data_IF_359706959174
#
_entry.id   IF_359706959174
#
_cell.length_a   1.000
_cell.length_b   1.000
_cell.length_c   1.000
_cell.angle_alpha   90.00
_cell.angle_beta   90.00
_cell.angle_gamma   90.00
#
_symmetry.space_group_name_H-M   'P 1'
#
loop_
_entity.id
_entity.type
_entity.pdbx_description
1 polymer ?
#
# COMPACT_ATOMS: atom_id res chain seq x y z
N UNK A 1 14.33 0.90 -0.80
CA UNK A 1 13.91 1.69 -0.69
C UNK A 1 14.74 2.52 -2.34
N UNK A 2 15.78 2.49 -2.10
CA UNK A 2 16.56 2.76 -2.92
C UNK A 2 16.35 1.87 -4.73
N UNK A 3 15.89 0.78 -5.08
CA UNK A 3 15.16 0.45 -5.86
C UNK A 3 14.37 1.23 -6.68
N UNK A 4 13.73 2.29 -6.27
CA UNK A 4 12.45 3.25 -6.47
C UNK A 4 12.79 4.55 -6.79
N UNK A 5 13.95 4.47 -6.03
CA UNK A 5 14.33 5.88 -6.31
C UNK A 5 14.40 6.83 -7.93
N UNK A 6 14.30 7.54 -8.30
CA UNK A 6 14.77 8.45 -9.51
C UNK A 6 16.12 7.97 -9.89
N UNK A 7 16.80 7.67 -10.75
CA UNK A 7 17.83 7.94 -11.47
C UNK A 7 18.24 8.89 -11.80
N UNK A 8 19.32 9.61 -11.92
CA UNK A 8 19.68 11.02 -12.51
C UNK A 8 20.29 10.45 -13.99
N UNK A 9 20.77 9.49 -14.27
CA UNK A 9 21.12 8.41 -15.14
C UNK A 9 19.89 8.28 -16.48
N UNK A 10 18.93 8.36 -15.98
CA UNK A 10 17.49 7.83 -16.49
C UNK A 10 16.53 8.79 -16.43
N UNK A 11 16.73 9.63 -16.10
CA UNK A 11 15.51 11.04 -15.94
C UNK A 11 14.86 10.90 -14.64
N UNK A 12 13.65 10.94 -15.14
CA UNK A 12 12.41 11.12 -14.01
C UNK A 12 11.70 9.99 -14.08
N UNK A 13 12.64 8.62 -13.95
CA UNK A 13 11.85 7.66 -13.97
C UNK A 13 11.87 6.63 -12.57
N UNK A 14 10.39 6.77 -12.30
CA UNK A 14 9.53 6.27 -11.17
C UNK A 14 9.30 4.62 -10.77
N UNK A 15 10.04 3.74 -10.69
CA UNK A 15 9.64 2.43 -11.23
C UNK A 15 8.53 2.07 -10.31
N UNK A 16 7.95 2.65 -9.17
CA UNK A 16 6.97 1.98 -8.54
C UNK A 16 5.84 2.43 -8.73
N UNK A 17 5.91 3.23 -9.97
CA UNK A 17 4.04 3.39 -10.15
C UNK A 17 3.86 2.09 -11.53
N UNK A 18 4.90 1.33 -11.97
CA UNK A 18 4.24 0.17 -12.94
C UNK A 18 4.10 -1.01 -11.95
N UNK A 19 4.41 -1.08 -10.35
CA UNK A 19 4.24 -2.41 -9.43
C UNK A 19 2.58 -3.19 -9.48
N UNK A 20 1.62 -2.11 -9.65
CA UNK A 20 0.43 -3.09 -10.04
C UNK A 20 -0.13 -2.98 -11.37
N UNK A 21 -1.23 -3.83 -11.32
CA UNK A 21 -1.74 -4.08 -12.53
C UNK A 21 -2.97 -3.61 -12.22
N UNK A 22 -3.97 -2.80 -12.83
CA UNK A 22 -4.86 -2.20 -13.17
C UNK A 22 -6.09 -2.24 -14.22
N UNK A 23 -7.18 -3.15 -13.96
CA UNK A 23 -8.29 -3.06 -15.43
C UNK A 23 -8.77 -1.86 -15.66
N UNK A 24 -8.64 -0.82 -16.71
CA UNK A 24 -9.24 0.01 -17.01
C UNK A 24 -10.72 0.27 -16.97
N UNK A 25 -11.07 -0.35 -17.23
CA UNK A 25 -12.79 -0.79 -17.31
C UNK A 25 -13.29 -0.59 -16.21
N UNK A 26 -13.00 -1.49 -14.99
CA UNK A 26 -13.60 -1.44 -13.76
C UNK A 26 -12.64 -1.28 -12.62
N UNK A 27 -11.68 -0.67 -12.91
CA UNK A 27 -10.71 -0.33 -11.70
C UNK A 27 -9.97 -1.34 -10.39
N UNK A 28 -10.10 -2.27 -11.25
CA UNK A 28 -9.84 -3.64 -10.17
C UNK A 28 -8.28 -3.52 -10.31
N UNK A 29 -7.72 -3.73 -9.61
CA UNK A 29 -6.32 -3.10 -8.79
C UNK A 29 -5.47 -4.42 -7.94
N UNK A 30 -4.56 -5.27 -8.15
CA UNK A 30 -4.09 -5.67 -7.24
C UNK A 30 -2.44 -6.14 -7.85
N UNK A 31 -1.39 -6.89 -7.14
CA UNK A 31 -0.30 -7.36 -7.72
C UNK A 31 -0.17 -7.99 -8.62
N UNK A 32 0.29 -8.69 -9.78
CA UNK A 32 0.61 -9.08 -10.93
C UNK A 32 0.34 -10.48 -10.53
N UNK A 33 0.35 -11.10 -9.64
CA UNK A 33 0.47 -12.02 -9.19
C UNK A 33 -0.96 -12.99 -8.48
N UNK A 34 -1.58 -11.48 -8.32
CA UNK A 34 -2.72 -12.35 -8.04
C UNK A 34 -4.32 -11.78 -8.76
N UNK A 35 -3.37 -10.69 -9.83
CA UNK A 35 -4.47 -10.00 -10.95
C UNK A 35 -5.15 -11.17 -11.70
N UNK A 36 -4.66 -12.36 -11.89
CA UNK A 36 -5.14 -13.59 -12.80
C UNK A 36 -5.30 -14.44 -11.90
N UNK A 37 -5.60 -15.21 -10.50
CA UNK A 37 -5.89 -15.77 -9.90
C UNK A 37 -7.02 -15.64 -9.40
N UNK A 38 -8.43 -14.21 -9.27
CA UNK A 38 -9.11 -14.31 -8.64
C UNK A 38 -10.32 -15.35 -8.78
N UNK A 39 -11.00 -15.71 -7.57
CA UNK A 39 -12.12 -16.16 -7.42
C UNK A 39 -13.00 -15.87 -8.39
N UNK A 40 -14.30 -16.37 -8.79
CA UNK A 40 -15.48 -15.98 -9.06
C UNK A 40 -16.40 -15.14 -8.27
N UNK A 41 -16.21 -15.71 -6.78
CA UNK A 41 -16.99 -14.80 -5.95
C UNK A 41 -16.05 -13.53 -5.36
N UNK A 42 -14.55 -13.80 -5.72
CA UNK A 42 -14.13 -12.15 -5.54
C UNK A 42 -14.58 -11.03 -6.65
N UNK A 43 -14.57 -11.88 -7.55
CA UNK A 43 -14.88 -10.78 -9.19
C UNK A 43 -15.92 -10.40 -8.69
N UNK A 44 -17.15 -11.05 -8.68
CA UNK A 44 -18.49 -10.90 -8.17
C UNK A 44 -18.53 -9.72 -7.10
N UNK A 45 -18.21 -9.84 -6.03
CA UNK A 45 -17.55 -8.76 -5.05
C UNK A 45 -17.47 -7.54 -5.27
N UNK A 46 -15.87 -7.80 -6.09
CA UNK A 46 -15.24 -6.23 -7.00
C UNK A 46 -16.04 -5.71 -8.24
N UNK A 47 -16.66 -6.46 -8.76
CA UNK A 47 -17.65 -5.64 -9.66
C UNK A 47 -18.82 -4.72 -8.91
N UNK A 48 -19.37 -5.25 -8.34
CA UNK A 48 -20.46 -4.73 -7.36
C UNK A 48 -20.47 -3.28 -6.54
N UNK A 49 -18.56 -3.34 -6.32
CA UNK A 49 -17.87 -2.29 -6.07
C UNK A 49 -17.47 -1.46 -6.71
N UNK A 50 -17.29 -1.67 -7.85
CA UNK A 50 -17.12 -0.68 -9.14
C UNK A 50 -16.72 0.82 -8.84
N UNK A 51 -18.17 1.33 -8.94
CA UNK A 51 -18.84 3.05 -8.64
C UNK A 51 -17.50 3.41 -7.17
N UNK A 52 -17.71 2.55 -5.99
CA UNK A 52 -16.94 3.09 -4.60
C UNK A 52 -15.51 3.28 -5.78
N UNK A 53 -14.81 2.44 -6.04
CA UNK A 53 -13.23 2.37 -6.62
C UNK A 53 -13.25 4.00 -7.72
N UNK A 54 -14.44 4.32 -8.52
CA UNK A 54 -14.18 5.47 -9.84
C UNK A 54 -14.47 6.49 -8.66
N UNK A 55 -15.59 6.60 -7.90
CA UNK A 55 -15.81 7.73 -6.87
C UNK A 55 -14.96 7.93 -6.05
N UNK A 56 -13.78 7.46 -5.58
CA UNK A 56 -12.54 7.09 -4.69
C UNK A 56 -11.76 7.80 -5.40
N UNK A 57 -11.30 7.80 -6.56
CA UNK A 57 -10.37 8.07 -7.75
C UNK A 57 -10.19 9.28 -8.08
N UNK A 58 -11.63 9.27 -8.66
CA UNK A 58 -12.52 10.93 -9.01
C UNK A 58 -12.39 11.95 -7.82
N UNK A 59 -12.77 11.76 -6.80
CA UNK A 59 -12.59 12.59 -5.09
C UNK A 59 -11.04 13.14 -5.17
N UNK A 60 -10.05 12.29 -5.51
CA UNK A 60 -8.80 12.39 -4.72
C UNK A 60 -7.79 13.00 -6.12
N UNK A 61 -8.14 12.51 -7.38
CA UNK A 61 -7.04 12.84 -8.55
C UNK A 61 -8.03 13.11 -9.90
N UNK A 62 -9.49 13.81 -9.43
CA UNK A 62 -9.34 13.69 -11.19
C UNK A 62 -10.11 12.65 -11.95
N UNK A 63 -9.74 13.18 -12.98
CA UNK A 63 -9.98 11.80 -13.92
C UNK A 63 -8.46 11.29 -14.15
N UNK A 64 -8.46 9.63 -13.76
CA UNK A 64 -6.97 9.05 -14.55
C UNK A 64 -7.15 8.11 -15.95
N UNK A 65 -6.70 8.57 -17.01
CA UNK A 65 -6.55 7.07 -17.70
C UNK A 65 -5.63 6.22 -18.04
N UNK A 66 -6.05 5.04 -17.40
CA UNK A 66 -5.33 3.93 -17.27
C UNK A 66 -4.88 3.30 -18.26
N UNK A 67 -5.10 4.08 -20.12
CA UNK A 67 -4.53 3.08 -21.04
C UNK A 67 -3.65 4.05 -21.52
N UNK A 68 -2.86 5.07 -20.59
CA UNK A 68 -1.75 5.68 -21.75
C UNK A 68 -0.61 5.07 -20.35
N UNK A 69 0.41 6.14 -20.82
CA UNK A 69 1.87 5.93 -19.93
C UNK A 69 1.20 6.60 -18.80
N UNK A 70 1.64 5.84 -17.76
CA UNK A 70 1.30 5.92 -16.04
C UNK A 70 2.47 7.03 -15.50
N UNK A 71 1.39 7.81 -15.37
CA UNK A 71 2.05 9.09 -13.96
C UNK A 71 1.98 8.83 -12.68
N UNK A 72 2.92 9.91 -12.02
CA UNK A 72 2.65 10.00 -10.49
C UNK A 72 1.54 9.21 -10.09
N UNK A 73 0.05 10.29 -10.49
CA UNK A 73 -0.85 10.13 -10.52
C UNK A 73 -1.15 9.04 -10.23
N UNK A 74 -1.09 8.27 -11.40
CA UNK A 74 -1.89 7.13 -11.71
C UNK A 74 -1.12 5.93 -11.14
N UNK A 75 0.32 5.89 -10.92
CA UNK A 75 1.01 5.44 -9.80
C UNK A 75 0.63 5.61 -8.41
N UNK A 76 -0.19 6.23 -7.85
CA UNK A 76 -0.32 7.01 -6.48
C UNK A 76 -1.87 6.07 -6.52
N UNK A 77 -2.51 6.63 -7.05
CA UNK A 77 -4.35 6.15 -7.54
C UNK A 77 -4.10 4.55 -7.55
N UNK A 78 -2.68 3.77 -8.20
CA UNK A 78 -3.08 2.54 -8.41
C UNK A 78 -2.72 1.61 -7.23
N UNK A 79 -2.15 2.01 -6.13
CA UNK A 79 -2.03 1.31 -4.45
C UNK A 79 -3.22 2.15 -4.15
N UNK A 80 -3.99 2.41 -4.27
CA UNK A 80 -5.45 2.97 -3.87
C UNK A 80 -6.20 2.13 -4.10
N UNK A 81 -6.62 2.57 -5.20
CA UNK A 81 -6.94 1.17 -5.89
C UNK A 81 -7.37 -0.34 -5.26
N UNK A 82 -6.31 -0.90 -5.22
CA UNK A 82 -5.57 -1.98 -4.88
C UNK A 82 -6.07 -1.88 -3.19
N UNK A 83 -5.69 -1.10 -2.16
CA UNK A 83 -6.14 -1.08 -1.07
C UNK A 83 -7.58 -1.52 -1.26
N UNK A 84 -8.73 -0.67 -1.99
CA UNK A 84 -9.95 -1.30 -1.46
C UNK A 84 -10.21 -2.41 -2.15
N UNK A 85 -9.60 -2.94 -3.33
CA UNK A 85 -9.86 -4.18 -3.99
C UNK A 85 -9.73 -5.21 -3.22
N UNK A 86 -7.81 -5.11 -2.18
CA UNK A 86 -7.93 -6.25 -1.30
C UNK A 86 -8.70 -6.26 -0.06
N UNK A 87 -9.60 -5.36 0.04
CA UNK A 87 -10.86 -5.53 1.41
C UNK A 87 -11.75 -6.66 0.88
N UNK A 88 -11.75 -6.78 -0.26
CA UNK A 88 -12.51 -8.33 -1.10
C UNK A 88 -12.18 -9.73 -0.80
N UNK A 89 -10.78 -9.07 -0.56
CA UNK A 89 -10.29 -10.67 -0.68
C UNK A 89 -10.31 -11.48 0.86
N UNK A 90 -10.64 -12.73 0.37
CA UNK A 90 -10.43 -13.86 1.71
C UNK A 90 -9.47 -13.87 1.68
N UNK A 91 -8.78 -14.19 3.56
CA UNK A 91 -7.88 -14.38 4.34
C UNK A 91 -6.52 -15.27 3.94
N UNK A 92 -7.08 -16.29 3.17
CA UNK A 92 -6.04 -17.22 2.27
C UNK A 92 -5.36 -16.41 1.32
N UNK A 93 -5.59 -15.60 0.68
CA UNK A 93 -5.00 -14.59 -0.35
C UNK A 93 -3.70 -13.23 0.72
N UNK A 94 -4.34 -13.33 2.42
CA UNK A 94 -3.26 -12.66 3.06
C UNK A 94 -3.46 -11.11 2.71
N UNK A 95 -4.99 -10.46 2.59
CA UNK A 95 -4.88 -9.30 2.13
C UNK A 95 -4.37 -8.34 3.07
N UNK A 96 -4.40 -8.41 4.18
CA UNK A 96 -4.13 -7.22 4.96
C UNK A 96 -2.41 -7.10 4.65
N UNK A 97 -1.71 -7.96 5.22
CA UNK A 97 -0.12 -7.60 4.49
C UNK A 97 -0.01 -6.51 3.35
N UNK A 98 -0.87 -7.18 2.16
CA UNK A 98 -1.22 -6.66 1.04
C UNK A 98 -1.32 -5.56 0.92
N UNK A 99 -2.14 -4.63 1.52
CA UNK A 99 -2.94 -3.68 1.80
C UNK A 99 -1.88 -2.91 2.87
N UNK A 100 -1.34 -3.42 3.42
CA UNK A 100 0.05 -2.58 4.38
C UNK A 100 0.71 -2.40 3.58
N UNK A 101 1.57 -3.04 2.70
CA UNK A 101 2.67 -2.32 1.54
C UNK A 101 2.22 -1.76 0.31
N UNK A 102 0.67 -1.87 0.06
CA UNK A 102 0.12 -1.16 -1.14
C UNK A 102 0.04 0.84 -0.44
N UNK A 103 -0.55 0.45 1.08
CA UNK A 103 -0.40 2.08 1.78
C UNK A 103 1.29 2.61 1.91
N UNK A 104 1.99 1.83 2.12
CA UNK A 104 3.50 2.32 2.44
C UNK A 104 4.22 2.81 1.08
N UNK A 105 3.65 2.51 0.15
CA UNK A 105 4.08 2.93 -1.17
C UNK A 105 3.07 3.85 -1.54
N UNK A 106 2.03 4.06 -1.36
CA UNK A 106 1.12 4.83 -1.73
C UNK A 106 1.67 6.23 -1.04
N UNK A 107 2.18 5.70 0.52
CA UNK A 107 2.49 7.21 1.14
C UNK A 107 3.85 7.53 0.46
N UNK A 108 4.92 6.83 0.08
CA UNK A 108 6.02 7.14 -0.93
C UNK A 108 5.71 8.24 -2.06
N UNK A 109 4.50 7.68 -2.91
CA UNK A 109 4.05 8.47 -4.00
C UNK A 109 3.65 9.50 -3.88
N UNK A 110 2.67 9.95 -2.51
CA UNK A 110 1.93 11.40 -2.14
C UNK A 110 3.44 11.95 -1.63
N UNK A 111 3.97 11.70 -1.36
CA UNK A 111 5.67 12.07 -0.54
C UNK A 111 5.78 13.16 -1.63
N UNK A 112 6.55 12.28 -2.96
CA UNK A 112 6.88 12.95 -3.80
C UNK A 112 6.30 13.88 -4.75
N UNK A 113 4.81 13.54 -4.94
CA UNK A 113 3.56 14.30 -5.30
C UNK A 113 3.55 15.91 -4.43
N UNK A 114 3.88 15.31 -2.79
CA UNK A 114 4.40 16.62 -2.08
C UNK A 114 4.95 17.82 -2.66
N UNK A 115 6.04 17.20 -3.08
CA UNK A 115 7.33 18.20 -3.20
C UNK A 115 7.47 18.70 -4.77
N UNK A 116 6.54 17.98 -5.43
CA UNK A 116 6.36 18.24 -7.06
C UNK A 116 4.94 19.32 -7.18
N UNK A 117 4.08 19.37 -6.07
CA UNK A 117 3.08 20.07 -6.12
C UNK A 117 2.25 20.41 -4.78
N UNK A 118 3.10 21.00 -4.33
CA UNK A 118 3.10 21.73 -2.83
C UNK A 118 2.05 22.81 -2.48
N UNK A 119 0.92 23.06 -3.50
CA UNK A 119 -0.12 23.71 -3.47
C UNK A 119 -1.32 23.05 -3.14
N UNK A 120 -0.56 21.08 -3.16
CA UNK A 120 -1.61 20.57 -3.25
C UNK A 120 -1.62 19.99 -1.81
N UNK A 121 -3.25 18.89 -1.63
CA UNK A 121 -2.83 18.25 -0.21
C UNK A 121 -2.16 17.22 0.33
N UNK A 122 -0.96 16.85 -0.98
CA UNK A 122 -0.46 15.66 -0.91
C UNK A 122 0.79 15.56 0.03
N UNK A 123 1.22 15.78 0.87
CA UNK A 123 2.13 16.16 1.67
C UNK A 123 1.31 15.38 2.96
N UNK A 124 0.02 16.12 2.82
CA UNK A 124 -0.85 15.73 4.25
C UNK A 124 -1.58 14.16 3.82
N UNK A 125 -1.88 13.62 2.79
CA UNK A 125 -2.53 12.61 2.46
C UNK A 125 -1.20 11.26 2.59
N UNK A 126 0.03 11.91 2.30
CA UNK A 126 1.05 10.68 2.45
C UNK A 126 0.86 10.92 4.20
N UNK A 127 0.97 11.77 5.43
CA UNK A 127 1.09 11.14 6.26
C UNK A 127 -0.11 9.99 6.75
N UNK A 128 -0.95 10.33 6.29
CA UNK A 128 -2.49 9.72 6.47
C UNK A 128 -1.93 8.02 5.87
N UNK A 129 -1.29 8.21 4.34
CA UNK A 129 -1.14 6.85 4.37
C UNK A 129 0.17 6.13 4.81
N UNK A 130 0.75 6.86 5.83
CA UNK A 130 1.73 6.16 6.39
C UNK A 130 1.09 5.74 7.91
N UNK A 131 0.23 6.65 8.48
CA UNK A 131 -0.71 5.78 9.69
C UNK A 131 -1.29 4.28 8.91
N UNK A 132 -2.29 4.54 7.97
CA UNK A 132 -2.70 3.56 7.42
C UNK A 132 -1.78 2.44 7.10
N UNK A 133 -0.71 2.74 6.57
CA UNK A 133 0.06 1.40 6.22
C UNK A 133 1.02 0.88 7.89
N UNK A 134 1.08 1.99 8.69
CA UNK A 134 1.18 1.48 10.26
C UNK A 134 0.49 0.58 11.09
N UNK A 135 -1.18 1.10 10.94
CA UNK A 135 -2.37 0.10 11.30
C UNK A 135 -2.64 -0.87 10.80
N UNK A 136 -2.08 -0.97 9.36
CA UNK A 136 -2.08 -2.61 8.33
C UNK A 136 -0.65 -3.50 8.78
N UNK A 137 0.36 -2.90 8.99
CA UNK A 137 1.13 -3.79 9.12
C UNK A 137 1.54 -4.29 10.98
N UNK A 138 0.84 -4.13 11.67
CA UNK A 138 -0.02 -3.90 13.42
C UNK A 138 -0.79 -5.03 12.78
N UNK A 139 -2.26 -4.82 12.14
CA UNK A 139 -2.59 -6.02 12.19
C UNK A 139 -2.12 -6.89 11.32
N UNK A 140 -1.50 -7.02 10.67
CA UNK A 140 -1.25 -8.29 9.33
C UNK A 140 -0.18 -9.06 10.61
N UNK A 141 0.90 -8.54 11.53
CA UNK A 141 1.22 -9.22 12.64
C UNK A 141 0.01 -9.79 13.85
N UNK A 142 -0.56 -9.33 13.92
CA UNK A 142 -2.05 -9.59 14.95
C UNK A 142 -2.20 -10.86 14.03
N UNK A 143 -2.65 -10.97 12.95
CA UNK A 143 -3.59 -11.87 12.19
C UNK A 143 -2.76 -13.17 11.64
N UNK A 144 -1.26 -12.90 11.93
CA UNK A 144 -0.09 -13.82 11.65
C UNK A 144 -0.16 -15.07 13.04
N UNK A 145 -0.36 -13.84 13.95
CA UNK A 145 0.06 -14.62 15.13
C UNK A 145 -1.24 -15.59 15.50
N UNK A 146 -2.13 -15.17 15.22
CA UNK A 146 -3.53 -16.21 15.37
C UNK A 146 -3.62 -16.80 14.60
N UNK A 147 -2.60 -17.29 13.60
CA UNK A 147 -2.77 -17.93 12.39
C UNK A 147 -4.49 -17.97 11.18
N UNK A 148 -4.91 -16.74 11.05
CA UNK A 148 -5.95 -16.34 10.47
C UNK A 148 -5.13 -15.44 9.04
N UNK A 149 -4.21 -15.01 8.95
CA UNK A 149 -3.39 -14.67 7.54
C UNK A 149 -1.78 -15.19 8.05
N UNK A 150 -1.32 -15.50 6.92
CA UNK A 150 0.26 -15.97 7.18
C UNK A 150 0.86 -14.79 5.62
N UNK A 151 1.36 -13.92 6.76
CA UNK A 151 2.68 -13.10 6.43
C UNK A 151 3.86 -14.28 5.67
N UNK A 152 4.40 -15.12 6.10
CA UNK A 152 5.43 -16.10 5.21
C UNK A 152 4.97 -16.54 4.42
N UNK A 153 4.05 -16.74 3.96
CA UNK A 153 3.14 -16.72 2.78
C UNK A 153 3.25 -16.23 1.33
N UNK A 154 4.20 -14.73 1.89
CA UNK A 154 4.44 -14.20 0.59
C UNK A 154 5.96 -14.21 0.26
N UNK A 155 5.73 -14.68 -1.32
CA UNK A 155 6.86 -14.83 -1.97
C UNK A 155 7.82 -13.65 -2.06
N UNK A 156 7.36 -12.55 -1.50
CA UNK A 156 8.20 -11.40 -2.14
C UNK A 156 7.83 -10.05 -1.27
N UNK A 157 8.18 -9.37 -0.40
CA UNK A 157 7.98 -8.44 -0.36
C UNK A 157 8.16 -7.07 -0.90
N UNK A 158 8.59 -7.08 -1.47
CA UNK A 158 9.51 -5.56 -2.59
C UNK A 158 11.04 -5.47 -1.64
N UNK A 159 10.93 -4.01 -2.23
CA UNK A 159 12.46 -3.64 -1.68
C UNK A 159 11.84 -2.85 -0.49
N UNK A 160 10.69 -2.56 -0.04
CA UNK A 160 10.37 -2.23 1.46
C UNK A 160 10.45 -3.21 2.81
N UNK A 161 10.72 -4.51 2.46
CA UNK A 161 11.34 -5.63 3.35
C UNK A 161 12.10 -6.17 2.37
N UNK A 162 13.11 -6.58 2.99
CA UNK A 162 14.24 -7.43 2.03
C UNK A 162 13.43 -8.99 2.09
N UNK A 163 13.30 -10.10 1.20
CA UNK A 163 12.95 -11.15 1.46
C UNK A 163 13.92 -12.09 2.67
N UNK A 164 15.22 -12.17 2.77
CA UNK A 164 15.94 -12.27 3.66
C UNK A 164 15.51 -12.23 5.20
N UNK A 165 14.99 -10.76 5.12
CA UNK A 165 14.20 -10.84 6.87
C UNK A 165 12.86 -11.20 6.71
N UNK A 166 12.09 -11.25 6.05
CA UNK A 166 10.46 -11.65 6.13
C UNK A 166 9.96 -10.88 7.22
N UNK A 167 9.61 -12.08 8.33
CA UNK A 167 8.46 -11.51 8.91
C UNK A 167 9.45 -10.11 9.87
N UNK A 168 10.52 -10.68 10.33
CA UNK A 168 11.14 -9.51 11.18
C UNK A 168 11.29 -8.21 10.44
N UNK A 169 11.64 -8.58 9.22
CA UNK A 169 11.57 -7.09 8.40
C UNK A 169 10.52 -6.34 8.85
N UNK A 170 8.94 -7.08 8.68
CA UNK A 170 7.56 -6.53 9.19
C UNK A 170 7.87 -5.96 9.98
N UNK A 171 8.52 -6.78 11.39
CA UNK A 171 8.35 -6.21 12.52
C UNK A 171 9.17 -4.96 12.83
N UNK A 172 9.98 -4.87 12.04
CA UNK A 172 11.24 -3.87 11.81
C UNK A 172 10.36 -2.18 11.51
N UNK A 173 9.86 -2.54 10.11
CA UNK A 173 8.81 -1.75 9.61
C UNK A 173 7.91 -1.09 10.60
N UNK A 174 7.29 -2.20 11.30
CA UNK A 174 6.15 -1.50 12.05
C UNK A 174 6.47 -0.74 12.94
N UNK A 175 7.43 -0.58 13.84
CA UNK A 175 8.75 -0.31 15.03
C UNK A 175 9.13 0.91 14.65
N UNK A 176 9.23 1.24 12.97
CA UNK A 176 9.95 1.79 12.23
C UNK A 176 8.98 3.36 12.03
N UNK A 177 7.95 2.48 11.66
CA UNK A 177 6.31 3.56 11.60
C UNK A 177 5.62 4.20 12.36
N UNK A 178 5.41 3.27 13.64
CA UNK A 178 5.25 3.86 14.83
C UNK A 178 5.94 4.84 15.71
N UNK A 179 7.42 4.38 15.41
CA UNK A 179 8.43 5.75 16.03
C UNK A 179 8.48 6.85 15.04
N UNK A 180 7.97 7.01 13.79
CA UNK A 180 7.57 8.32 12.87
C UNK A 180 6.34 8.83 13.12
N UNK A 181 5.08 7.81 12.90
CA UNK A 181 4.21 8.58 12.68
C UNK A 181 3.15 8.16 13.71
N UNK A 182 3.32 7.37 14.44
CA UNK A 182 2.56 7.07 16.18
C UNK A 182 2.18 8.09 17.00
N UNK A 183 1.18 8.11 17.21
CA UNK A 183 0.71 8.67 17.98
C UNK A 183 1.28 9.16 19.08
N UNK A 184 1.81 10.77 19.39
CA UNK A 184 2.40 11.36 20.33
C UNK A 184 2.54 11.62 21.35
N UNK A 185 0.61 11.90 21.67
CA UNK A 185 0.15 12.11 22.78
C UNK A 185 0.44 11.53 24.13
N UNK A 186 0.60 10.44 24.08
CA UNK A 186 0.98 9.43 25.48
C UNK A 186 1.85 8.85 25.33
N UNK A 187 3.13 9.28 25.95
CA UNK A 187 4.52 9.00 25.52
C UNK A 187 4.81 7.37 26.43
N UNK A 188 4.45 7.21 27.55
CA UNK A 188 4.04 5.68 28.02
C UNK A 188 3.43 4.54 27.13
N UNK A 189 1.91 4.77 26.40
CA UNK A 189 1.75 3.84 25.58
C UNK A 189 2.54 3.88 24.64
N UNK A 190 3.34 4.58 24.02
CA UNK A 190 4.24 4.67 22.76
C UNK A 190 5.04 3.95 23.29
N UNK A 191 5.70 4.19 24.32
CA UNK A 191 7.01 3.05 24.61
C UNK A 191 6.66 1.70 24.64
N UNK A 192 5.55 1.20 25.87
CA UNK A 192 5.01 0.18 25.82
C UNK A 192 5.07 -0.56 24.06
N UNK A 193 4.12 -0.21 22.79
CA UNK A 193 4.27 -0.21 22.13
C UNK A 193 5.61 -0.57 21.14
N UNK A 194 6.85 0.57 21.28
CA UNK A 194 7.64 -0.15 20.94
C UNK A 194 8.70 -0.73 21.33
N UNK A 195 8.30 -1.56 22.95
CA UNK A 195 8.86 -2.62 23.76
C UNK A 195 8.42 -3.98 23.30
N UNK A 196 6.88 -3.87 23.28
CA UNK A 196 6.28 -5.10 22.37
C UNK A 196 6.50 -5.32 20.81
N UNK A 197 7.29 -4.95 19.69
CA UNK A 197 8.23 -5.23 18.75
C UNK A 197 9.36 -5.25 18.61
N UNK A 198 10.21 -5.48 19.92
CA UNK A 198 11.08 -5.56 20.23
C UNK A 198 11.38 -7.33 20.23
#
# INVERSE_FOLDING_TARGET
RRLYEPSAKYGEVYPLIYSMTVCPQCLYTGFTQDFRVIEKPIAERLLEAMNERYSAVKGLFGYIDFNTARTLHAGAASYYLALLCYDHFDSKYSPTIKQAICALRAAWLFSTLGEKEPEENYTYISKLFYQKALFLYRRALELETTGKEMIAGLKSFGPDVDKNYGYDGVIYLCALLEYKYGQKQNQHERLQKLDELK
#
